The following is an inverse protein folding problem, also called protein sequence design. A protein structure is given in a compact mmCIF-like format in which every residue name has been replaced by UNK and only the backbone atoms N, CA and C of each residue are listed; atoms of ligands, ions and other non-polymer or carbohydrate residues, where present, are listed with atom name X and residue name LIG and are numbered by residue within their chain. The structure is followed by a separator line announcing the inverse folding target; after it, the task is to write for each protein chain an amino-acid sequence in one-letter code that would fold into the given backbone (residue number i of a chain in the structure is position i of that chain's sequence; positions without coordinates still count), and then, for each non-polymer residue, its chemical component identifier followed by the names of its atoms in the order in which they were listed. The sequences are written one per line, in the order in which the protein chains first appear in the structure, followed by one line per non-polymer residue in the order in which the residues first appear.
data_IF_820497638835
#
_entry.id   IF_820497638835
#
_cell.length_a   1.000
_cell.length_b   1.000
_cell.length_c   1.000
_cell.angle_alpha   90.00
_cell.angle_beta   90.00
_cell.angle_gamma   90.00
#
_symmetry.space_group_name_H-M   'P 1'
#
loop_
_entity.id
_entity.type
_entity.pdbx_description
1 polymer ?
#
# COMPACT_ATOMS: atom_id res chain seq x y z
N UNK A 1 -5.51 24.38 -4.71
CA UNK A 1 -6.03 23.52 -5.87
C UNK A 1 -6.05 22.11 -5.32
N UNK A 2 -6.71 21.56 -6.13
CA UNK A 2 -6.80 20.09 -5.19
C UNK A 2 -5.94 18.92 -5.75
N UNK A 3 -5.30 18.08 -4.98
CA UNK A 3 -4.25 17.50 -4.89
C UNK A 3 -5.05 16.11 -6.00
N UNK A 4 -4.22 16.16 -7.17
CA UNK A 4 -4.28 14.84 -8.24
C UNK A 4 -3.08 14.42 -9.07
N UNK A 5 -3.03 13.14 -8.96
CA UNK A 5 -2.42 12.83 -10.24
C UNK A 5 -3.20 12.62 -11.21
N UNK A 6 -2.85 13.08 -12.95
CA UNK A 6 -3.35 12.81 -14.16
C UNK A 6 -2.63 12.54 -14.93
N UNK A 7 -3.04 12.26 -15.99
CA UNK A 7 -1.93 11.97 -17.48
C UNK A 7 -2.92 13.12 -18.75
N UNK A 8 -2.34 13.47 -20.08
CA UNK A 8 -2.82 13.90 -21.08
C UNK A 8 -2.96 15.07 -20.93
N UNK A 9 -2.09 16.14 -20.48
CA UNK A 9 -1.71 17.48 -20.25
C UNK A 9 -0.55 17.33 -21.75
N UNK A 10 -1.33 17.14 -22.85
CA UNK A 10 -0.47 16.97 -24.01
C UNK A 10 0.56 18.72 -24.67
N UNK A 11 0.98 19.21 -23.17
CA UNK A 11 1.56 20.14 -23.07
C UNK A 11 3.53 19.90 -24.13
N UNK A 12 3.48 20.66 -25.30
CA UNK A 12 4.89 20.90 -25.67
C UNK A 12 5.03 21.73 -25.68
N UNK A 13 6.92 22.09 -25.45
CA UNK A 13 7.47 23.12 -25.42
C UNK A 13 8.87 22.77 -25.73
N UNK A 14 9.32 23.63 -26.33
CA UNK A 14 11.09 24.02 -26.76
C UNK A 14 11.56 22.00 -26.73
N UNK A 15 10.70 21.33 -27.58
CA UNK A 15 10.93 19.72 -28.42
C UNK A 15 10.61 18.69 -27.01
N UNK A 16 10.52 19.25 -26.06
CA UNK A 16 9.59 18.47 -24.88
C UNK A 16 8.43 17.88 -24.82
N UNK A 17 8.05 16.94 -24.52
CA UNK A 17 6.48 17.03 -24.27
C UNK A 17 6.22 16.20 -22.43
N UNK A 18 4.84 16.76 -21.93
CA UNK A 18 4.49 16.53 -20.76
C UNK A 18 4.09 15.41 -20.67
N UNK A 19 3.87 14.48 -19.97
CA UNK A 19 3.27 12.68 -19.61
C UNK A 19 2.11 13.14 -18.48
N UNK A 20 2.33 12.11 -17.09
CA UNK A 20 1.90 11.83 -16.49
C UNK A 20 1.70 13.38 -15.79
N UNK A 21 1.62 14.11 -14.55
CA UNK A 21 1.48 15.26 -13.84
C UNK A 21 0.89 14.56 -12.55
N UNK A 22 1.05 15.59 -11.76
CA UNK A 22 0.79 16.08 -10.15
C UNK A 22 1.05 17.17 -9.56
N UNK A 23 -0.80 17.66 -8.82
CA UNK A 23 -0.59 18.72 -8.59
C UNK A 23 -0.52 19.00 -7.02
N UNK A 24 -0.69 19.52 -6.58
CA UNK A 24 -0.58 19.75 -4.85
C UNK A 24 -0.69 21.61 -4.43
N UNK A 25 -0.86 21.57 -3.76
CA UNK A 25 -1.26 23.12 -2.83
C UNK A 25 0.18 23.70 -1.85
N UNK A 26 0.16 24.57 -1.64
CA UNK A 26 1.48 25.53 -1.00
C UNK A 26 1.62 24.64 0.54
N UNK A 27 0.27 24.16 1.27
CA UNK A 27 0.73 23.56 2.49
C UNK A 27 1.35 21.54 2.17
N UNK A 28 2.61 21.75 2.01
CA UNK A 28 2.98 20.33 2.19
C UNK A 28 2.83 19.44 3.51
N UNK A 29 1.47 18.72 3.58
CA UNK A 29 1.46 17.16 4.22
C UNK A 29 2.54 16.49 3.37
N UNK A 30 3.45 15.36 4.12
CA UNK A 30 4.06 14.51 3.40
C UNK A 30 3.16 13.39 2.96
N UNK A 31 1.82 13.00 3.10
CA UNK A 31 0.81 11.97 3.24
C UNK A 31 0.68 12.10 1.42
N UNK A 32 0.22 13.33 0.96
CA UNK A 32 -0.36 13.47 -0.60
C UNK A 32 0.32 13.37 -1.32
N UNK A 33 1.20 13.91 -0.89
CA UNK A 33 2.94 13.76 -2.50
C UNK A 33 3.06 12.21 -2.18
N UNK A 34 3.56 11.65 -0.69
CA UNK A 34 3.38 9.97 -0.96
C UNK A 34 2.60 9.31 -1.52
N UNK A 35 1.41 9.71 -1.43
CA UNK A 35 0.15 8.60 -2.24
C UNK A 35 0.04 8.86 -3.71
N UNK A 36 0.40 10.41 -4.72
CA UNK A 36 0.12 10.72 -5.47
C UNK A 36 1.43 10.28 -6.49
N UNK A 37 2.56 9.63 -5.09
CA UNK A 37 3.72 9.68 -6.14
C UNK A 37 3.36 7.67 -6.27
N UNK A 38 2.79 7.20 -5.46
CA UNK A 38 2.49 6.19 -5.30
C UNK A 38 2.06 5.45 -6.49
N UNK A 39 0.87 6.28 -7.08
CA UNK A 39 0.01 6.21 -8.35
C UNK A 39 1.20 6.81 -9.62
N UNK A 40 2.13 7.44 -9.23
CA UNK A 40 3.09 8.17 -10.24
C UNK A 40 3.98 7.09 -10.78
N UNK A 41 4.66 6.64 -9.76
CA UNK A 41 5.94 6.10 -10.42
C UNK A 41 5.81 4.34 -10.15
N UNK A 42 4.50 4.00 -9.48
CA UNK A 42 4.19 2.52 -9.59
C UNK A 42 3.30 1.74 -9.85
N UNK A 43 2.18 3.18 -10.33
CA UNK A 43 0.81 2.50 -10.69
C UNK A 43 -0.11 1.86 -9.98
N UNK A 44 0.29 2.37 -8.50
CA UNK A 44 -0.67 1.16 -7.03
C UNK A 44 -1.82 2.18 -7.45
N UNK A 45 -3.03 1.34 -7.57
CA UNK A 45 -4.36 1.99 -7.53
C UNK A 45 -4.61 2.36 -6.19
N UNK A 46 -5.79 3.50 -5.69
CA UNK A 46 -6.47 3.47 -4.85
C UNK A 46 -6.92 1.99 -3.86
N UNK A 47 -6.51 1.66 -2.70
CA UNK A 47 -6.85 0.97 -2.30
C UNK A 47 -8.24 1.22 -1.08
N UNK A 48 -8.66 2.09 -1.10
CA UNK A 48 -10.23 2.67 -0.29
C UNK A 48 -11.45 2.59 -0.98
N UNK A 49 -12.43 2.16 -0.68
CA UNK A 49 -13.59 1.88 -1.36
C UNK A 49 -14.08 3.43 -1.82
N UNK A 50 -14.79 3.40 -3.08
CA UNK A 50 -15.29 4.50 -3.79
C UNK A 50 -16.76 4.55 -3.77
N UNK A 51 -17.55 3.43 -3.86
CA UNK A 51 -18.89 3.43 -3.75
C UNK A 51 -19.33 2.91 -2.07
N UNK A 52 -20.39 3.30 -1.85
CA UNK A 52 -21.42 3.60 -0.91
C UNK A 52 -21.66 1.72 -0.16
N UNK A 53 -20.82 0.79 -0.16
CA UNK A 53 -21.50 -0.29 0.66
C UNK A 53 -20.28 -1.45 1.60
N UNK A 54 -21.39 -1.90 2.15
CA UNK A 54 -20.01 -2.48 3.44
C UNK A 54 -19.27 -4.18 2.67
N UNK A 55 -18.08 -3.23 2.01
CA UNK A 55 -16.90 -3.95 2.02
C UNK A 55 -15.50 -3.79 2.69
N UNK A 56 -15.38 -4.92 3.52
CA UNK A 56 -14.21 -4.27 4.22
C UNK A 56 -13.02 -4.19 3.62
N UNK A 57 -12.84 -2.80 3.77
CA UNK A 57 -11.65 -1.71 3.43
C UNK A 57 -10.14 -1.92 4.15
N UNK A 58 -9.21 -1.55 3.63
CA UNK A 58 -7.91 -1.98 3.98
C UNK A 58 -7.91 -0.41 5.48
N UNK A 59 -8.64 0.44 5.18
CA UNK A 59 -8.43 1.19 6.03
C UNK A 59 -7.69 2.40 6.46
N UNK A 60 -7.18 2.27 7.47
CA UNK A 60 -6.23 3.65 7.69
C UNK A 60 -4.72 2.79 7.81
N UNK A 61 -4.93 1.40 7.52
CA UNK A 61 -3.35 0.90 7.10
C UNK A 61 -2.56 0.73 6.02
N UNK A 62 -3.15 0.93 5.25
CA UNK A 62 -2.35 1.32 4.19
C UNK A 62 -2.31 2.89 3.42
N UNK A 63 -0.71 3.48 3.04
CA UNK A 63 -0.89 4.46 2.09
C UNK A 63 -1.56 4.97 1.41
N UNK A 64 -2.03 3.77 0.13
CA UNK A 64 -2.99 3.83 -0.75
C UNK A 64 -4.85 3.77 -0.27
N UNK A 65 -4.71 4.02 0.95
CA UNK A 65 -6.24 4.32 1.37
C UNK A 65 -6.35 5.21 2.26
N UNK A 66 -7.11 5.16 3.33
CA UNK A 66 -7.46 6.71 4.11
C UNK A 66 -5.94 6.38 5.61
N UNK A 67 -5.10 5.40 5.65
CA UNK A 67 -3.72 5.89 6.90
C UNK A 67 -3.60 6.44 6.12
N UNK A 68 -3.43 7.71 7.14
CA UNK A 68 -2.35 8.91 7.04
C UNK A 68 -2.42 9.84 8.34
N UNK A 69 -1.16 10.31 8.70
CA UNK A 69 -1.23 11.34 9.49
C UNK A 69 -0.07 12.52 8.71
N UNK A 70 0.06 13.88 9.20
CA UNK A 70 0.34 14.64 8.18
C UNK A 70 1.64 14.74 8.00
N UNK A 71 2.63 14.45 8.84
CA UNK A 71 3.74 14.34 8.64
C UNK A 71 4.63 13.17 8.99
N UNK A 72 3.57 12.02 8.69
CA UNK A 72 4.22 11.00 8.86
C UNK A 72 3.30 9.71 8.17
N UNK A 73 2.67 10.09 6.81
CA UNK A 73 1.95 8.95 6.69
C UNK A 73 2.31 7.43 6.59
N UNK A 74 1.40 6.34 7.32
CA UNK A 74 1.62 4.85 7.28
C UNK A 74 2.46 4.49 6.57
N UNK A 75 3.25 3.25 6.12
CA UNK A 75 4.07 2.54 5.11
C UNK A 75 2.92 2.15 4.04
N UNK A 76 2.68 1.63 3.14
CA UNK A 76 2.53 1.12 1.75
C UNK A 76 2.20 -0.12 2.59
N UNK A 77 1.05 -0.82 2.16
CA UNK A 77 0.72 -2.41 2.24
C UNK A 77 1.92 -3.32 1.62
N UNK A 78 1.71 -4.38 2.09
CA UNK A 78 3.02 -5.36 1.77
C UNK A 78 2.83 -5.72 0.69
N UNK A 79 1.89 -5.99 -0.42
CA UNK A 79 1.50 -6.24 -1.48
C UNK A 79 2.77 -5.42 -2.23
N UNK A 80 2.70 -4.02 -2.40
CA UNK A 80 3.12 -2.97 -2.81
C UNK A 80 4.49 -3.53 -2.89
N UNK A 81 4.95 -3.40 -1.39
CA UNK A 81 6.37 -3.08 -0.72
C UNK A 81 7.12 -4.36 -1.34
N UNK A 82 6.37 -5.73 -1.44
CA UNK A 82 7.13 -6.98 -2.09
C UNK A 82 6.86 -6.27 -3.65
N UNK A 83 6.48 -6.11 -4.11
CA UNK A 83 6.08 -6.02 -6.05
C UNK A 83 7.42 -5.13 -6.28
N UNK A 84 7.80 -3.69 -5.65
CA UNK A 84 8.35 -2.88 -5.70
C UNK A 84 10.05 -3.39 -4.75
N UNK A 85 10.16 -4.57 -4.85
CA UNK A 85 11.01 -5.25 -4.22
C UNK A 85 11.77 -4.32 -3.37
N UNK A 86 11.11 -3.73 -1.98
CA UNK A 86 11.81 -3.07 -0.71
C UNK A 86 11.58 -3.81 0.47
N UNK A 87 10.76 -4.50 0.06
CA UNK A 87 10.76 -5.59 0.97
C UNK A 87 10.82 -7.10 0.28
N UNK A 88 10.97 -8.25 1.66
CA UNK A 88 11.37 -9.38 1.34
C UNK A 88 10.15 -10.32 1.56
N UNK A 89 10.30 -11.68 1.24
CA UNK A 89 9.14 -12.38 2.40
C UNK A 89 9.72 -14.08 2.20
N UNK A 90 9.36 -15.02 3.20
CA UNK A 90 9.92 -15.88 3.60
C UNK A 90 8.49 -16.75 3.53
N UNK A 91 8.30 -17.83 2.17
CA UNK A 91 6.84 -18.67 2.26
C UNK A 91 7.01 -19.82 3.27
N UNK A 92 5.91 -20.19 3.71
CA UNK A 92 5.85 -20.85 5.29
C UNK A 92 4.88 -21.71 5.04
N UNK A 93 4.15 -22.14 3.46
CA UNK A 93 3.30 -23.53 3.38
C UNK A 93 3.51 -24.72 3.86
N UNK A 94 5.08 -25.00 4.08
CA UNK A 94 5.10 -26.50 4.76
C UNK A 94 6.22 -26.08 6.17
N UNK A 95 5.66 -24.73 6.66
CA UNK A 95 6.46 -24.92 8.33
C UNK A 95 5.55 -25.11 9.30
N UNK A 96 6.00 -26.16 10.37
CA UNK A 96 5.40 -26.28 11.40
C UNK A 96 6.30 -26.01 12.20
N UNK A 97 5.82 -24.89 13.13
CA UNK A 97 6.59 -24.52 14.45
C UNK A 97 6.10 -23.08 15.02
N UNK A 98 7.01 -22.41 15.63
CA UNK A 98 7.17 -20.73 16.39
C UNK A 98 8.09 -19.90 15.40
N UNK A 99 7.23 -19.18 14.85
CA UNK A 99 8.41 -17.90 14.10
C UNK A 99 8.24 -17.02 15.34
N UNK A 100 9.86 -16.27 15.38
CA UNK A 100 10.36 -15.19 16.08
C UNK A 100 10.17 -14.14 15.25
N UNK A 101 9.89 -13.00 14.88
CA UNK A 101 10.03 -11.83 13.92
C UNK A 101 10.44 -10.69 14.93
N UNK A 102 10.67 -9.61 13.78
CA UNK A 102 11.24 -8.40 13.90
C UNK A 102 10.41 -7.26 13.59
N UNK A 103 9.40 -6.87 14.86
CA UNK A 103 8.68 -5.85 14.44
C UNK A 103 9.08 -4.46 13.42
N UNK A 104 7.87 -4.20 12.46
CA UNK A 104 8.26 -2.90 11.43
C UNK A 104 9.23 -3.23 10.93
N UNK A 105 9.95 -4.52 10.70
CA UNK A 105 10.80 -4.88 9.24
C UNK A 105 10.42 -4.98 8.12
N UNK A 106 11.12 -4.86 6.98
CA UNK A 106 10.24 -5.02 5.49
C UNK A 106 10.68 -6.75 5.55
N UNK A 107 10.42 -7.60 6.35
CA UNK A 107 10.54 -9.05 5.80
C UNK A 107 8.55 -9.41 6.30
N UNK A 108 8.44 -9.92 5.52
CA UNK A 108 7.15 -10.64 5.70
C UNK A 108 7.09 -12.15 5.26
N UNK A 109 6.19 -13.04 5.98
CA UNK A 109 5.91 -14.33 5.99
C UNK A 109 4.69 -14.56 5.20
N UNK A 110 4.71 -15.14 3.43
CA UNK A 110 4.06 -15.55 3.08
C UNK A 110 3.52 -17.21 3.30
N UNK A 111 1.98 -17.15 2.96
CA UNK A 111 1.16 -18.35 3.07
C UNK A 111 0.86 -18.47 1.47
N UNK A 112 1.12 -19.14 0.50
CA UNK A 112 0.56 -19.14 -0.70
C UNK A 112 -1.17 -20.50 -0.90
N UNK A 113 -1.91 -19.49 -1.16
CA UNK A 113 -2.52 -20.56 -1.08
C UNK A 113 -2.53 -21.44 -2.65
N UNK A 114 -2.25 -23.41 -2.12
CA UNK A 114 -2.09 -24.28 -3.12
C UNK A 114 -3.30 -24.42 -4.08
N UNK A 115 -3.78 -23.67 -4.15
CA UNK A 115 -5.05 -23.96 -5.52
C UNK A 115 -4.96 -22.95 -6.36
N UNK A 116 -4.64 -21.84 -5.67
CA UNK A 116 -4.28 -20.38 -6.61
C UNK A 116 -3.19 -19.99 -6.00
N UNK A 117 -2.48 -20.12 -6.74
CA UNK A 117 -1.09 -18.99 -6.25
C UNK A 117 -0.95 -17.37 -6.16
N UNK A 118 -2.24 -17.08 -7.06
CA UNK A 118 -2.81 -15.50 -7.02
C UNK A 118 -3.25 -14.51 -5.47
N UNK A 119 -3.76 -16.04 -4.68
CA UNK A 119 -4.27 -15.40 -3.73
C UNK A 119 -3.07 -16.20 -2.28
N UNK A 120 -2.52 -15.28 -1.06
CA UNK A 120 -2.20 -15.32 -0.18
C UNK A 120 -2.15 -14.65 0.98
N UNK A 121 -1.58 -15.20 1.96
CA UNK A 121 -1.79 -14.32 3.50
C UNK A 121 0.07 -13.98 3.52
N UNK A 122 -0.32 -12.64 3.45
CA UNK A 122 0.90 -11.99 4.55
C UNK A 122 0.97 -11.54 5.85
N UNK A 123 1.65 -11.69 6.32
CA UNK A 123 2.15 -11.97 7.98
C UNK A 123 3.13 -10.95 8.15
N UNK A 124 3.22 -10.17 9.22
CA UNK A 124 4.62 -9.64 10.10
C UNK A 124 4.08 -8.85 11.31
N UNK A 125 5.18 -8.40 12.24
CA UNK A 125 4.75 -8.12 13.64
C UNK A 125 4.98 -6.02 13.06
N UNK A 126 4.21 -5.93 13.94
CA UNK A 126 4.09 -4.30 13.61
C UNK A 126 4.48 -3.50 15.05
N UNK A 127 4.60 -2.66 15.58
CA UNK A 127 4.73 -1.87 16.50
C UNK A 127 4.07 -0.57 16.25
N UNK A 128 3.53 0.53 17.36
CA UNK A 128 3.27 2.04 16.72
C UNK A 128 4.66 2.85 17.06
N UNK A 129 5.39 2.84 15.93
CA UNK A 129 6.73 3.41 16.10
C UNK A 129 7.35 3.85 15.25
N UNK A 130 8.24 4.74 15.24
CA UNK A 130 8.36 5.15 13.97
C UNK A 130 7.66 5.22 12.54
N UNK A 131 7.93 4.17 11.61
CA UNK A 131 7.09 4.85 10.25
C UNK A 131 5.78 4.66 10.66
N UNK A 132 5.50 3.26 11.45
CA UNK A 132 4.17 2.60 11.99
C UNK A 132 3.53 3.47 13.33
N UNK A 133 4.34 4.80 13.62
CA UNK A 133 3.66 5.30 14.52
C UNK A 133 2.44 5.79 14.26
N UNK A 134 1.58 5.73 13.48
CA UNK A 134 -0.08 6.05 13.18
C UNK A 134 -1.17 5.01 12.72
N UNK A 135 -0.57 3.72 12.81
CA UNK A 135 -1.22 2.67 12.51
C UNK A 135 -1.74 2.11 13.47
N UNK A 136 -3.70 1.98 13.19
CA UNK A 136 -4.33 2.04 14.17
C UNK A 136 -4.63 1.34 15.67
N UNK A 137 -3.56 0.32 15.02
CA UNK A 137 -2.97 -1.08 15.79
C UNK A 137 -1.81 -1.53 15.73
N UNK A 138 -1.21 -2.39 17.08
CA UNK A 138 -0.05 -3.00 16.76
C UNK A 138 -0.37 -4.97 17.61
N UNK A 139 0.68 -5.19 17.19
CA UNK A 139 0.86 -6.51 16.66
C UNK A 139 0.95 -7.65 15.61
N UNK A 140 0.37 -8.86 15.82
CA UNK A 140 0.38 -9.63 14.36
C UNK A 140 -0.53 -8.87 13.59
N UNK A 141 -0.19 -8.48 12.30
CA UNK A 141 -0.91 -8.17 11.43
C UNK A 141 -1.41 -9.20 10.37
N UNK A 142 -1.99 -9.41 9.17
CA UNK A 142 -2.11 -10.33 8.41
C UNK A 142 -3.47 -10.11 7.28
N UNK A 143 -2.66 -9.44 6.13
CA UNK A 143 -3.25 -9.42 5.20
C UNK A 143 -3.39 -10.45 4.02
N UNK A 144 -4.48 -10.13 3.95
CA UNK A 144 -4.88 -11.41 2.66
C UNK A 144 -5.03 -10.67 1.19
N UNK A 145 -4.39 -11.48 0.18
CA UNK A 145 -3.86 -10.71 -1.39
C UNK A 145 -4.86 -11.81 -2.04
N UNK A 146 -5.53 -10.75 -3.32
CA UNK A 146 -6.01 -11.56 -4.31
C UNK A 146 -5.70 -10.61 -5.34
N UNK A 147 -4.77 -11.26 -6.35
CA UNK A 147 -3.86 -10.27 -7.19
C UNK A 147 -5.18 -10.25 -8.64
N UNK A 148 -6.00 -11.39 -8.50
CA UNK A 148 -7.42 -11.37 -9.76
C UNK A 148 -8.30 -10.41 -8.71
N UNK A 149 -8.48 -10.22 -7.60
CA UNK A 149 -9.69 -9.49 -6.81
C UNK A 149 -9.90 -8.27 -6.96
N UNK A 150 -10.88 -7.71 -7.22
CA UNK A 150 -11.30 -6.13 -7.18
C UNK A 150 -11.60 -5.34 -5.66
N UNK A 151 -10.93 -4.72 -5.10
CA UNK A 151 -10.93 -3.78 -4.01
C UNK A 151 -12.39 -3.08 -3.97
N UNK A 152 -13.36 -3.16 -5.03
CA UNK A 152 -14.49 -2.85 -4.95
C UNK A 152 -15.71 -3.44 -4.52
N UNK A 153 -15.56 -4.45 -4.68
CA UNK A 153 -16.38 -5.99 -4.63
C UNK A 153 -15.62 -7.38 -3.89
N UNK A 154 -15.13 -7.07 -3.38
CA UNK A 154 -13.98 -8.09 -3.15
C UNK A 154 -12.93 -7.90 -1.77
N UNK A 155 -13.02 -8.43 -0.65
CA UNK A 155 -12.52 -8.04 0.47
C UNK A 155 -11.90 -9.36 0.91
#
# INVERSE_FOLDING_TARGET
MWHHASAGINFQADGVMSGTYCTGGAILSLRTPCHENGHQLFNWPDTYQYRSGICGTIGTFDLMASGSYYDNPVPPNPYYLLNEGWATATEVNNFSGTITDTANDLHFYKYTNPLNPREYYLFNAVQNTGRSLYLPDEGLTIWKINENGNNQSDG
#
